data_IF_103801176839
#
_entry.id   IF_103801176839
#
_cell.length_a   1.000
_cell.length_b   1.000
_cell.length_c   1.000
_cell.angle_alpha   90.00
_cell.angle_beta   90.00
_cell.angle_gamma   90.00
#
_symmetry.space_group_name_H-M   'P 1'
#
loop_
_entity.id
_entity.type
_entity.pdbx_description
1 polymer ?
#
# COMPACT_ATOMS: atom_id res chain seq x y z
N UNK A 1 -0.76 -4.75 -19.35
CA UNK A 1 -1.31 -5.94 -18.92
C UNK A 1 -2.65 -6.70 -19.26
N UNK A 2 -3.00 -7.70 -19.83
CA UNK A 2 -4.12 -8.27 -20.29
C UNK A 2 -4.94 -8.94 -19.18
N UNK A 3 -5.95 -8.30 -18.38
CA UNK A 3 -6.73 -9.01 -17.52
C UNK A 3 -7.71 -9.86 -18.22
N UNK A 4 -7.75 -10.26 -19.17
CA UNK A 4 -8.98 -11.15 -19.83
C UNK A 4 -8.54 -12.66 -19.21
N UNK A 5 -7.72 -13.07 -19.03
CA UNK A 5 -7.30 -14.44 -18.36
C UNK A 5 -6.78 -14.74 -17.14
N UNK A 6 -7.56 -13.91 -16.06
CA UNK A 6 -7.59 -13.69 -14.94
C UNK A 6 -9.38 -13.83 -14.47
N UNK A 7 -9.52 -14.27 -13.57
CA UNK A 7 -10.75 -14.60 -12.78
C UNK A 7 -11.52 -12.76 -12.49
N UNK A 8 -12.97 -13.01 -12.54
CA UNK A 8 -13.40 -11.54 -12.03
C UNK A 8 -12.93 -10.76 -10.99
N UNK A 9 -12.48 -11.53 -9.93
CA UNK A 9 -12.29 -11.24 -8.44
C UNK A 9 -10.43 -10.92 -8.81
N UNK A 10 -10.08 -11.24 -9.79
CA UNK A 10 -8.45 -11.29 -9.98
C UNK A 10 -8.13 -9.64 -10.49
N UNK A 11 -8.82 -9.65 -11.74
CA UNK A 11 -9.02 -8.67 -12.35
C UNK A 11 -9.16 -7.41 -11.50
N UNK A 12 -10.54 -7.55 -10.54
CA UNK A 12 -10.91 -6.26 -9.84
C UNK A 12 -9.20 -5.69 -9.03
N UNK A 13 -8.96 -7.12 -7.69
CA UNK A 13 -8.06 -6.96 -6.79
C UNK A 13 -6.64 -6.06 -7.89
N UNK A 14 -6.18 -6.71 -9.33
CA UNK A 14 -5.15 -6.04 -9.66
C UNK A 14 -5.63 -4.49 -10.42
N UNK A 15 -6.72 -4.75 -10.64
CA UNK A 15 -7.35 -2.83 -10.97
C UNK A 15 -7.00 -1.82 -9.90
N UNK A 16 -7.45 -2.37 -8.76
CA UNK A 16 -7.22 -1.43 -7.70
C UNK A 16 -5.56 -1.37 -7.18
N UNK A 17 -4.81 -2.65 -7.07
CA UNK A 17 -3.52 -2.81 -6.68
C UNK A 17 -2.72 -1.58 -7.29
N UNK A 18 -2.99 -1.75 -9.05
CA UNK A 18 -2.36 -0.51 -9.96
C UNK A 18 -2.78 1.30 -9.60
N UNK A 19 -4.45 1.24 -9.28
CA UNK A 19 -4.70 2.61 -8.45
C UNK A 19 -3.94 3.08 -7.37
N UNK A 20 -3.55 2.31 -6.26
CA UNK A 20 -3.21 2.12 -5.12
C UNK A 20 -1.48 2.47 -5.41
N UNK A 21 -0.80 1.53 -5.98
CA UNK A 21 0.16 2.15 -6.57
C UNK A 21 0.74 3.28 -7.49
N UNK A 22 -0.02 3.39 -8.29
CA UNK A 22 -0.35 5.28 -9.41
C UNK A 22 0.12 6.13 -7.87
N UNK A 23 -1.11 5.94 -7.18
CA UNK A 23 -1.38 6.98 -6.24
C UNK A 23 0.21 7.17 -4.93
N UNK A 24 0.77 5.75 -4.81
CA UNK A 24 1.48 5.92 -3.87
C UNK A 24 2.74 6.90 -4.55
N UNK A 25 3.18 6.41 -5.91
CA UNK A 25 3.83 7.27 -6.75
C UNK A 25 3.65 8.37 -6.82
N UNK A 26 2.52 8.86 -7.28
CA UNK A 26 1.84 10.90 -7.05
C UNK A 26 2.49 10.95 -5.80
N UNK A 27 2.13 10.36 -4.35
CA UNK A 27 2.14 10.91 -3.32
C UNK A 27 3.83 11.06 -2.72
N UNK A 28 4.80 9.98 -3.29
CA UNK A 28 6.36 10.41 -2.82
C UNK A 28 6.65 11.03 -3.74
N UNK A 29 6.42 10.95 -4.97
CA UNK A 29 6.77 11.89 -5.61
C UNK A 29 6.32 13.78 -5.69
N UNK A 30 5.46 14.20 -4.80
CA UNK A 30 4.78 15.24 -4.43
C UNK A 30 5.09 15.69 -3.22
N UNK A 31 5.87 15.01 -2.56
CA UNK A 31 6.02 14.82 -0.78
C UNK A 31 6.89 16.19 -1.13
N UNK A 32 6.74 16.95 0.35
CA UNK A 32 7.58 18.38 0.75
C UNK A 32 8.86 17.78 1.28
N UNK A 33 10.00 18.75 0.11
CA UNK A 33 11.21 18.55 0.42
C UNK A 33 11.66 19.15 1.18
N UNK A 34 12.60 19.08 2.13
CA UNK A 34 13.28 20.08 2.99
C UNK A 34 14.97 20.16 2.82
N UNK A 35 15.53 20.28 3.34
CA UNK A 35 16.98 20.52 3.24
C UNK A 35 17.96 19.30 4.09
N UNK A 36 16.44 18.71 4.79
CA UNK A 36 16.57 17.58 5.71
C UNK A 36 16.49 16.16 5.21
N UNK A 37 17.79 15.06 5.28
CA UNK A 37 17.82 13.81 4.78
C UNK A 37 16.52 13.45 5.38
N UNK A 38 16.49 13.26 6.67
CA UNK A 38 15.98 12.51 8.05
C UNK A 38 14.33 12.83 7.88
N UNK A 39 14.28 14.30 7.55
CA UNK A 39 12.79 14.58 7.64
C UNK A 39 12.43 14.46 5.91
N UNK A 40 13.31 14.75 4.94
CA UNK A 40 12.73 14.12 3.71
C UNK A 40 12.02 12.42 3.38
N UNK A 41 13.30 11.59 3.95
CA UNK A 41 13.14 10.10 4.02
C UNK A 41 11.61 10.08 4.68
N UNK A 42 11.48 10.58 5.58
CA UNK A 42 9.92 10.28 6.74
C UNK A 42 9.06 10.94 5.80
N UNK A 43 8.69 12.08 5.06
CA UNK A 43 8.00 12.58 4.28
C UNK A 43 7.63 11.83 3.14
N UNK A 44 8.51 10.85 2.48
CA UNK A 44 8.39 10.05 1.39
C UNK A 44 8.06 8.64 2.04
N UNK A 45 8.22 8.03 2.96
CA UNK A 45 8.52 6.89 3.56
C UNK A 45 6.92 7.05 4.18
N UNK A 46 5.98 7.48 4.37
CA UNK A 46 4.39 7.50 5.20
C UNK A 46 3.64 7.40 4.41
N UNK A 47 3.57 7.90 2.96
CA UNK A 47 2.97 7.42 1.56
C UNK A 47 3.30 6.08 1.27
N UNK A 48 4.03 6.14 1.00
CA UNK A 48 5.02 4.19 0.97
C UNK A 48 3.91 3.56 1.85
N UNK A 49 4.25 3.50 3.73
CA UNK A 49 4.13 2.60 4.65
C UNK A 49 2.18 2.82 4.42
N UNK A 50 1.67 3.71 3.93
CA UNK A 50 -0.20 3.73 4.12
C UNK A 50 -0.17 3.20 2.47
N UNK A 51 0.73 3.04 1.61
CA UNK A 51 0.04 2.18 0.38
C UNK A 51 0.19 0.82 0.56
N UNK A 52 1.51 0.42 1.98
CA UNK A 52 1.20 -1.51 1.81
C UNK A 52 0.36 -1.17 2.97
N UNK A 53 -0.54 -0.89 3.74
CA UNK A 53 -2.12 -0.72 4.53
C UNK A 53 -3.22 -1.03 2.92
N UNK A 54 -3.08 -0.11 2.17
CA UNK A 54 -4.45 0.05 1.36
C UNK A 54 -4.13 -1.27 0.34
N UNK A 55 -2.88 -2.02 0.06
CA UNK A 55 -2.68 -2.92 -0.98
C UNK A 55 -3.16 -4.30 0.09
N UNK A 56 -2.87 -4.27 1.59
CA UNK A 56 -3.20 -5.25 2.34
C UNK A 56 -5.01 -5.06 2.25
N UNK A 57 -5.67 -4.30 2.92
CA UNK A 57 -6.86 -4.37 2.56
C UNK A 57 -7.33 -4.75 1.28
N UNK A 58 -6.99 -4.22 0.07
CA UNK A 58 -6.94 -4.98 -1.08
C UNK A 58 -7.73 -6.43 -0.86
N UNK A 59 -6.17 -7.05 -0.76
CA UNK A 59 -6.43 -8.34 -1.13
C UNK A 59 -6.75 -9.08 -0.18
N UNK A 60 -7.38 -8.46 1.17
CA UNK A 60 -8.21 -9.41 2.34
C UNK A 60 -9.48 -8.95 1.79
N UNK A 61 -10.54 -8.41 0.81
CA UNK A 61 -11.29 -8.35 0.13
C UNK A 61 -11.69 -9.12 -0.95
N UNK A 62 -10.23 -10.26 -1.56
CA UNK A 62 -10.58 -10.88 -2.47
C UNK A 62 -9.92 -12.60 -2.03
N UNK A 63 -8.99 -12.45 -0.83
CA UNK A 63 -8.51 -13.63 -0.94
C UNK A 63 -9.64 -14.50 0.24
N UNK A 64 -9.39 -15.73 0.17
CA UNK A 64 -10.58 -16.64 0.87
C UNK A 64 -8.61 -17.42 2.17
N UNK A 65 -8.02 -17.45 1.24
CA UNK A 65 -6.39 -18.12 2.09
C UNK A 65 -6.19 -17.66 3.82
N UNK A 66 -6.45 -17.99 4.43
CA UNK A 66 -6.47 -17.86 5.86
C UNK A 66 -5.04 -17.31 5.99
N UNK A 67 -4.04 -17.97 6.22
CA UNK A 67 -2.51 -17.79 6.49
C UNK A 67 -2.08 -16.33 5.83
N UNK A 68 -2.80 -16.10 4.38
CA UNK A 68 -2.06 -15.13 4.03
C UNK A 68 -3.73 -14.09 4.63
N UNK A 69 -4.85 -14.16 4.85
CA UNK A 69 -5.14 -13.02 5.88
C UNK A 69 -4.75 -12.16 6.68
N UNK A 70 -3.72 -13.47 7.51
CA UNK A 70 -3.30 -13.31 8.68
C UNK A 70 -2.23 -11.92 8.31
N UNK A 71 -1.31 -12.51 7.64
CA UNK A 71 -0.21 -11.89 7.18
C UNK A 71 -0.59 -10.50 6.44
N UNK A 72 -1.25 -10.14 6.14
CA UNK A 72 -2.12 -8.95 5.21
C UNK A 72 -2.77 -7.98 6.73
N UNK A 73 -3.59 -8.70 7.55
CA UNK A 73 -4.02 -8.09 9.05
C UNK A 73 -2.68 -7.67 9.70
N UNK A 74 -1.20 -8.51 9.73
CA UNK A 74 0.14 -8.02 10.40
C UNK A 74 0.06 -7.16 9.76
N UNK A 75 0.28 -6.76 8.21
CA UNK A 75 0.96 -5.56 8.09
C UNK A 75 0.20 -4.47 7.75
N UNK A 76 -1.12 -4.33 7.95
CA UNK A 76 -1.98 -3.48 8.51
C UNK A 76 -1.20 -2.96 9.51
N UNK A 77 -1.13 -3.80 10.64
CA UNK A 77 -1.36 -3.66 12.45
C UNK A 77 0.19 -2.74 12.34
N UNK A 78 1.08 -3.24 11.83
CA UNK A 78 2.45 -2.78 11.61
C UNK A 78 2.92 -1.50 11.01
N UNK A 79 2.33 -1.62 10.19
CA UNK A 79 2.08 -0.09 9.39
C UNK A 79 1.85 1.13 9.72
N UNK A 80 0.50 1.00 10.30
CA UNK A 80 -0.32 1.77 11.18
C UNK A 80 0.73 2.46 11.92
N UNK A 81 1.57 1.24 12.64
CA UNK A 81 1.93 1.61 13.70
C UNK A 81 3.57 2.39 13.81
N UNK A 82 4.15 2.02 12.60
CA UNK A 82 4.73 2.93 11.49
C UNK A 82 5.35 3.87 11.44
N UNK A 83 3.79 4.24 11.08
CA UNK A 83 3.05 5.69 10.55
C UNK A 83 3.23 6.24 11.54
N UNK A 84 2.45 6.40 12.99
CA UNK A 84 2.68 6.82 13.97
C UNK A 84 3.79 6.98 14.55
N UNK A 85 4.60 6.42 14.70
CA UNK A 85 5.90 6.56 14.54
C UNK A 85 7.02 7.78 14.26
N UNK A 86 6.37 7.77 12.77
CA UNK A 86 7.29 8.89 11.79
C UNK A 86 6.34 9.74 12.09
N UNK A 87 5.04 10.31 12.67
CA UNK A 87 4.58 11.67 12.89
C UNK A 87 5.02 12.08 14.02
#
# INVERSE_FOLDING_TARGET
MNYQQYSDNTQQYLICFYEILNQMIADMTNASLSCSLSSDFINQMIPHHRAAIHMSRNLLMYTTNIPLQNIAQNIIKEQTQSIRNMQ
#
